data_IF_917565908051
#
_entry.id   IF_917565908051
#
_cell.length_a   1.000
_cell.length_b   1.000
_cell.length_c   1.000
_cell.angle_alpha   90.00
_cell.angle_beta   90.00
_cell.angle_gamma   90.00
#
_symmetry.space_group_name_H-M   'P 1'
#
loop_
_entity.id
_entity.type
_entity.pdbx_description
1 polymer ?
#
# COMPACT_ATOMS: atom_id res chain seq x y z
N UNK A 1 -12.13 -10.54 -26.94
CA UNK A 1 -12.53 -11.53 -25.27
C UNK A 1 -11.03 -11.49 -25.34
N UNK A 2 -10.00 -11.00 -25.17
CA UNK A 2 -8.60 -10.90 -24.63
C UNK A 2 -8.14 -9.66 -24.10
N UNK A 3 -8.50 -8.66 -24.64
CA UNK A 3 -8.56 -7.43 -24.16
C UNK A 3 -9.55 -6.94 -22.80
N UNK A 4 -10.94 -7.46 -23.36
CA UNK A 4 -11.64 -7.54 -21.96
C UNK A 4 -11.20 -8.40 -21.09
N UNK A 5 -11.02 -8.89 -21.17
CA UNK A 5 -9.94 -9.80 -20.05
C UNK A 5 -9.22 -9.28 -18.92
N UNK A 6 -8.35 -8.78 -20.33
CA UNK A 6 -7.78 -7.49 -19.54
C UNK A 6 -7.68 -6.57 -18.36
N UNK A 7 -8.51 -5.61 -18.96
CA UNK A 7 -9.29 -4.46 -18.51
C UNK A 7 -9.82 -5.12 -17.24
N UNK A 8 -10.85 -6.19 -17.42
CA UNK A 8 -11.16 -6.80 -16.14
C UNK A 8 -10.51 -7.60 -14.99
N UNK A 9 -9.16 -7.96 -15.24
CA UNK A 9 -8.11 -8.14 -14.30
C UNK A 9 -7.72 -6.39 -13.67
N UNK A 10 -7.57 -5.69 -14.60
CA UNK A 10 -7.01 -4.24 -14.29
C UNK A 10 -8.19 -3.90 -12.91
N UNK A 11 -9.39 -4.23 -13.54
CA UNK A 11 -10.74 -3.54 -11.87
C UNK A 11 -10.66 -4.18 -11.11
N UNK A 12 -10.08 -6.02 -11.09
CA UNK A 12 -9.95 -6.48 -9.94
C UNK A 12 -9.11 -6.25 -8.95
N UNK A 13 -7.80 -5.80 -9.88
CA UNK A 13 -6.44 -5.37 -9.27
C UNK A 13 -6.93 -4.28 -8.91
N UNK A 14 -7.39 -3.00 -9.14
CA UNK A 14 -7.63 -2.07 -8.81
C UNK A 14 -8.78 -2.02 -7.38
N UNK A 15 -9.84 -2.91 -7.32
CA UNK A 15 -10.82 -2.96 -6.43
C UNK A 15 -9.79 -3.51 -5.06
N UNK A 16 -9.11 -4.36 -5.45
CA UNK A 16 -8.14 -5.19 -3.80
C UNK A 16 -7.34 -3.96 -3.65
N UNK A 17 -6.74 -3.56 -4.71
CA UNK A 17 -6.00 -2.09 -3.85
C UNK A 17 -6.74 -1.29 -3.15
N UNK A 18 -8.01 -1.14 -4.02
CA UNK A 18 -9.05 0.58 -2.85
C UNK A 18 -9.43 -0.63 -1.60
N UNK A 19 -9.76 -1.85 -1.60
CA UNK A 19 -10.41 -2.55 -0.15
C UNK A 19 -8.67 -2.44 0.63
N UNK A 20 -7.33 -2.89 0.03
CA UNK A 20 -6.44 -2.91 1.15
C UNK A 20 -6.08 -1.13 1.84
N UNK A 21 -6.73 -0.27 1.33
CA UNK A 21 -6.60 1.24 1.53
C UNK A 21 -7.68 1.94 2.44
N UNK A 22 -8.48 1.01 2.60
CA UNK A 22 -9.72 0.75 3.72
C UNK A 22 -9.40 0.17 4.66
N UNK A 23 -8.06 -0.81 4.70
CA UNK A 23 -8.09 -1.62 5.66
C UNK A 23 -6.57 -1.18 6.70
N UNK A 24 -6.94 -0.98 8.52
CA UNK A 24 -6.24 -0.52 8.88
C UNK A 24 -5.06 -1.11 8.72
N UNK A 25 -3.84 -0.94 9.09
CA UNK A 25 -2.32 -1.88 9.12
C UNK A 25 -1.99 -1.96 7.89
N UNK A 26 -2.42 -2.65 6.93
CA UNK A 26 -2.90 -3.11 5.52
C UNK A 26 -2.39 -1.74 4.43
N UNK A 27 -1.18 -1.78 3.65
CA UNK A 27 -0.67 -0.66 2.82
C UNK A 27 -1.10 -1.47 1.36
N UNK A 28 -1.79 -0.29 1.06
CA UNK A 28 -1.71 -0.23 -0.50
C UNK A 28 -1.00 -1.06 -1.46
N UNK A 29 0.49 -0.13 -1.24
CA UNK A 29 1.27 -0.76 -1.72
C UNK A 29 2.06 -1.81 -2.00
N UNK A 30 1.53 -2.37 -0.65
CA UNK A 30 1.94 -3.80 -0.44
C UNK A 30 0.86 -5.21 -1.16
N UNK A 31 -0.09 -4.54 -1.34
CA UNK A 31 -1.40 -5.14 -2.83
C UNK A 31 -0.61 -5.41 -3.73
N UNK A 32 -0.26 -4.18 -4.06
CA UNK A 32 0.43 -3.74 -5.72
C UNK A 32 1.22 -4.96 -5.68
N UNK A 33 2.29 -5.13 -4.96
CA UNK A 33 3.16 -6.40 -5.31
C UNK A 33 2.60 -7.73 -5.35
N UNK A 34 1.71 -8.08 -4.19
CA UNK A 34 1.01 -9.00 -3.77
C UNK A 34 -0.07 -9.31 -5.61
N UNK A 35 -0.54 -8.63 -5.81
CA UNK A 35 -0.92 -9.17 -7.23
C UNK A 35 0.45 -8.51 -8.84
N UNK A 36 1.57 -8.20 -8.15
CA UNK A 36 2.75 -8.42 -9.26
C UNK A 36 2.11 -6.89 -10.11
N UNK A 37 1.80 -6.06 -9.87
CA UNK A 37 1.21 -5.00 -10.50
C UNK A 37 1.83 -3.53 -10.22
N UNK A 38 2.72 -3.90 -8.95
CA UNK A 38 3.36 -2.86 -8.65
C UNK A 38 4.45 -2.11 -9.44
N UNK A 39 5.11 -2.54 -9.88
CA UNK A 39 6.17 -1.95 -11.27
C UNK A 39 5.25 -1.12 -12.37
N UNK A 40 4.31 -2.06 -12.69
CA UNK A 40 3.66 -1.67 -13.84
C UNK A 40 2.97 -0.08 -13.31
N UNK A 41 2.04 -0.19 -12.42
CA UNK A 41 1.49 1.16 -12.07
C UNK A 41 2.95 2.11 -11.60
N UNK A 42 4.20 2.30 -10.81
CA UNK A 42 4.94 2.86 -10.19
C UNK A 42 5.02 3.77 -11.83
N UNK A 43 5.33 2.58 -12.47
CA UNK A 43 6.12 2.76 -14.64
C UNK A 43 4.90 4.08 -14.87
N UNK A 44 3.50 4.03 -14.91
CA UNK A 44 2.70 4.19 -15.16
C UNK A 44 2.03 5.90 -14.74
N UNK A 45 2.66 6.06 -13.58
CA UNK A 45 2.65 7.38 -12.88
C UNK A 45 3.89 8.18 -12.46
N UNK A 46 4.62 7.71 -13.19
CA UNK A 46 6.36 8.13 -12.37
C UNK A 46 6.48 9.41 -13.56
N UNK A 47 5.46 9.70 -14.19
CA UNK A 47 5.72 11.37 -14.81
C UNK A 47 4.36 11.44 -15.74
N UNK A 48 4.38 12.60 -16.24
CA UNK A 48 3.07 13.20 -17.43
C UNK A 48 2.99 12.42 -18.71
N UNK A 49 4.43 12.16 -19.05
CA UNK A 49 4.05 11.86 -20.09
C UNK A 49 3.67 9.89 -20.63
N UNK A 50 4.24 9.16 -19.06
CA UNK A 50 3.82 8.18 -18.79
C UNK A 50 2.07 7.98 -18.52
N UNK A 51 1.60 8.80 -17.56
CA UNK A 51 0.10 9.01 -17.26
C UNK A 51 -0.47 9.00 -18.53
N UNK A 52 -0.14 9.90 -19.68
CA UNK A 52 -0.90 10.22 -20.38
C UNK A 52 -1.06 8.81 -21.43
N UNK A 53 0.28 8.15 -21.45
CA UNK A 53 0.52 6.93 -22.24
C UNK A 53 -0.11 5.69 -21.70
N UNK A 54 -0.67 5.76 -20.37
CA UNK A 54 -1.19 4.62 -19.99
C UNK A 54 -2.69 4.80 -18.94
N UNK A 55 -2.85 6.22 -19.77
CA UNK A 55 -4.65 6.87 -19.16
C UNK A 55 -5.26 5.66 -19.42
N UNK A 56 -5.31 4.59 -20.11
CA UNK A 56 -6.31 3.52 -20.41
C UNK A 56 -6.46 2.49 -19.05
N UNK A 57 -4.81 2.20 -18.63
CA UNK A 57 -4.73 1.47 -17.95
C UNK A 57 -5.33 2.01 -16.22
N UNK A 58 -4.29 3.13 -16.04
CA UNK A 58 -5.25 4.14 -15.01
C UNK A 58 -6.82 4.29 -14.50
N UNK A 59 -7.54 4.61 -15.56
CA UNK A 59 -8.76 4.55 -15.56
C UNK A 59 -9.24 3.66 -15.07
N UNK A 60 -8.87 2.55 -15.69
CA UNK A 60 -10.04 0.86 -15.05
C UNK A 60 -9.00 1.02 -14.04
N UNK A 61 -7.89 0.57 -13.84
CA UNK A 61 -7.61 0.61 -12.50
C UNK A 61 -7.98 1.74 -11.20
N UNK A 62 -8.21 2.96 -11.69
CA UNK A 62 -8.68 3.79 -10.51
C UNK A 62 -10.11 3.58 -10.66
N UNK A 63 -10.94 3.40 -11.42
CA UNK A 63 -12.19 2.48 -11.59
C UNK A 63 -12.39 1.42 -10.73
N UNK A 64 -11.35 0.73 -10.61
CA UNK A 64 -11.87 -0.38 -10.01
C UNK A 64 -11.56 -0.04 -8.39
N UNK A 65 -10.48 0.70 -7.85
CA UNK A 65 -10.01 0.97 -6.91
C UNK A 65 -11.39 2.05 -6.12
N UNK A 66 -11.96 3.11 -7.28
CA UNK A 66 -12.83 3.31 -6.18
C UNK A 66 -14.09 2.59 -5.99
N UNK A 67 -14.67 1.97 -6.66
CA UNK A 67 -15.78 0.84 -6.62
C UNK A 67 -15.03 -0.16 -5.13
N UNK A 68 -13.71 -0.56 -5.16
CA UNK A 68 -13.11 -0.85 -3.95
C UNK A 68 -12.89 -0.18 -2.73
N UNK A 69 -13.30 0.53 -2.70
CA UNK A 69 -12.82 1.83 -1.31
C UNK A 69 -14.45 1.90 -1.29
N UNK A 70 -15.24 2.31 -2.14
CA UNK A 70 -16.31 2.51 -1.55
C UNK A 70 -17.75 1.07 -1.36
N UNK A 71 -17.40 0.02 -2.36
CA UNK A 71 -18.67 -0.85 -2.43
C UNK A 71 -18.19 -1.89 -0.74
N UNK A 72 -16.60 -1.94 -0.81
CA UNK A 72 -16.22 -3.18 -0.03
C UNK A 72 -16.18 -2.10 1.77
N UNK A 73 -15.89 -1.22 2.03
CA UNK A 73 -15.72 -0.28 3.24
C UNK A 73 -16.42 -1.06 3.88
N UNK A 74 -17.84 -1.46 3.71
CA UNK A 74 -18.76 -1.23 5.08
C UNK A 74 -18.60 -3.16 5.17
N UNK A 75 -18.75 -4.14 4.12
CA UNK A 75 -18.09 -5.17 4.47
C UNK A 75 -16.56 -5.78 5.08
N UNK A 76 -16.01 -4.66 4.52
CA UNK A 76 -14.76 -4.83 5.53
C UNK A 76 -14.60 -4.19 6.48
N UNK A 77 -15.97 -3.82 6.90
CA UNK A 77 -15.33 -3.57 8.29
C UNK A 77 -16.21 -4.26 9.09
N UNK A 78 -17.34 -4.91 8.69
CA UNK A 78 -18.20 -6.10 9.24
C UNK A 78 -17.00 -7.10 9.23
N UNK A 79 -16.21 -7.24 8.84
CA UNK A 79 -15.41 -8.96 8.80
C UNK A 79 -14.50 -8.17 10.13
N UNK A 80 -14.11 -7.02 10.55
CA UNK A 80 -13.05 -7.08 11.34
C UNK A 80 -14.18 -6.46 12.53
N UNK A 81 -15.35 -6.35 12.74
CA UNK A 81 -16.16 -6.52 13.60
C UNK A 81 -16.52 -7.60 13.92
N UNK A 82 -16.65 -8.58 13.46
CA UNK A 82 -17.18 -9.80 13.73
C UNK A 82 -15.91 -11.20 13.55
N UNK A 83 -14.80 -10.74 12.54
CA UNK A 83 -13.80 -11.64 12.55
C UNK A 83 -12.53 -11.43 12.74
N UNK A 84 -12.50 -10.42 13.34
CA UNK A 84 -10.73 -9.76 13.61
C UNK A 84 -9.74 -10.39 13.31
N UNK A 85 -9.39 -11.30 13.86
CA UNK A 85 -8.34 -12.50 14.04
C UNK A 85 -8.28 -13.35 12.98
N UNK A 86 -9.66 -13.96 12.01
CA UNK A 86 -9.59 -14.36 10.85
C UNK A 86 -9.33 -13.76 9.69
N UNK A 87 -9.77 -12.46 9.65
CA UNK A 87 -9.26 -11.25 8.88
C UNK A 87 -7.94 -11.23 8.59
N UNK A 88 -7.41 -10.64 9.68
CA UNK A 88 -6.01 -10.36 9.91
C UNK A 88 -5.03 -11.48 9.49
N UNK A 89 -5.52 -12.63 9.91
CA UNK A 89 -5.21 -14.19 9.62
C UNK A 89 -4.93 -14.10 7.59
N UNK A 90 -6.13 -14.43 7.09
CA UNK A 90 -6.01 -14.05 5.98
C UNK A 90 -5.21 -13.16 5.03
N UNK A 91 -5.12 -11.95 5.33
CA UNK A 91 -4.18 -11.05 4.60
C UNK A 91 -2.66 -11.26 5.51
N UNK A 92 -1.99 -11.65 6.38
CA UNK A 92 -1.14 -11.89 6.05
C UNK A 92 -0.85 -13.70 5.64
N UNK A 93 -1.90 -14.04 5.43
CA UNK A 93 -1.42 -15.31 3.98
C UNK A 93 -1.43 -14.88 3.12
N UNK A 94 -2.02 -13.58 2.24
CA UNK A 94 -1.67 -13.13 1.64
C UNK A 94 -0.18 -12.69 1.19
N UNK A 95 0.32 -11.71 2.03
CA UNK A 95 1.34 -11.54 2.05
C UNK A 95 2.40 -12.56 2.08
N UNK A 96 2.38 -13.72 3.22
CA UNK A 96 3.29 -14.76 2.67
C UNK A 96 3.37 -15.55 1.58
N UNK A 97 2.06 -15.83 1.24
CA UNK A 97 2.06 -15.88 -0.31
C UNK A 97 2.47 -15.70 -1.44
N UNK A 98 2.88 -14.14 -1.24
CA UNK A 98 3.24 -13.75 -2.71
C UNK A 98 4.81 -13.50 -2.10
N UNK A 99 5.83 -13.69 -0.98
CA UNK A 99 7.27 -13.81 -0.94
C UNK A 99 8.12 -14.64 -1.94
N UNK A 100 7.36 -15.84 -2.51
CA UNK A 100 8.04 -16.40 -3.98
C UNK A 100 8.02 -15.60 -5.00
N UNK A 101 6.79 -14.90 -4.92
CA UNK A 101 6.70 -14.23 -6.85
C UNK A 101 7.53 -13.07 -6.48
N UNK A 102 8.13 -11.93 -4.94
CA UNK A 102 8.42 -11.42 -5.23
C UNK A 102 10.07 -11.65 -5.18
N UNK A 103 10.43 -12.79 -4.71
CA UNK A 103 11.39 -13.36 -5.03
C UNK A 103 11.87 -13.59 -6.20
N UNK A 104 11.56 -13.96 -7.10
CA UNK A 104 11.40 -14.55 -8.60
C UNK A 104 11.40 -12.87 -9.19
N UNK A 105 10.46 -11.80 -9.21
CA UNK A 105 10.54 -10.48 -9.70
C UNK A 105 11.95 -9.73 -9.69
N UNK A 106 12.59 -10.31 -8.60
CA UNK A 106 14.20 -9.36 -7.82
C UNK A 106 15.17 -10.40 -8.62
N UNK A 107 15.29 -11.61 -8.63
CA UNK A 107 16.34 -12.43 -8.94
C UNK A 107 16.77 -12.56 -10.22
N UNK A 108 15.72 -12.81 -11.01
CA UNK A 108 15.47 -13.10 -12.46
C UNK A 108 16.43 -13.74 -13.07
N UNK A 109 16.11 -15.11 -12.35
CA UNK A 109 17.18 -16.11 -12.52
C UNK A 109 18.58 -15.96 -12.01
N UNK A 110 18.55 -14.98 -11.21
CA UNK A 110 20.42 -14.85 -10.67
C UNK A 110 20.57 -15.24 -9.53
N UNK A 111 21.64 -15.25 -8.93
CA UNK A 111 21.59 -16.29 -7.42
C UNK A 111 21.55 -15.05 -6.74
N UNK A 112 20.95 -15.29 -5.45
CA UNK A 112 20.77 -13.97 -4.64
C UNK A 112 22.25 -13.87 -3.74
N UNK A 113 22.93 -12.57 -3.62
CA UNK A 113 24.00 -12.45 -3.49
C UNK A 113 23.82 -11.89 -2.55
N UNK A 114 24.84 -12.67 -0.98
CA UNK A 114 24.55 -12.26 0.90
C UNK A 114 24.11 -10.60 0.94
N UNK A 115 24.83 -10.11 0.29
CA UNK A 115 24.59 -8.56 0.25
C UNK A 115 23.34 -8.15 -0.07
N UNK A 116 22.57 -9.06 -0.37
CA UNK A 116 20.97 -8.47 -0.87
C UNK A 116 20.39 -8.55 0.69
N UNK A 117 21.07 -9.26 1.68
CA UNK A 117 19.96 -10.18 3.15
C UNK A 117 20.10 -8.37 4.26
N UNK A 118 21.17 -7.59 3.76
CA UNK A 118 21.17 -6.79 4.68
C UNK A 118 19.77 -5.62 4.25
N UNK A 119 19.66 -5.46 2.99
CA UNK A 119 18.75 -4.73 2.94
C UNK A 119 17.68 -5.01 3.53
N UNK A 120 17.10 -5.86 3.36
CA UNK A 120 16.30 -7.19 3.47
C UNK A 120 15.99 -6.64 5.14
N UNK A 121 16.74 -6.89 5.79
CA UNK A 121 16.70 -6.94 7.42
C UNK A 121 16.17 -5.13 7.85
N UNK A 122 17.61 -4.65 7.08
CA UNK A 122 17.25 -3.44 7.74
C UNK A 122 15.35 -2.68 7.39
N UNK A 123 15.10 -2.57 6.08
CA UNK A 123 14.27 -2.41 5.62
C UNK A 123 12.88 -3.09 6.41
N UNK A 124 12.69 -4.55 6.44
CA UNK A 124 12.08 -5.47 7.78
C UNK A 124 12.19 -4.43 9.16
N UNK A 125 13.11 -4.17 9.40
CA UNK A 125 13.27 -3.65 10.82
C UNK A 125 12.70 -2.08 10.84
N UNK A 126 12.95 -1.64 10.03
CA UNK A 126 12.41 -0.16 9.43
C UNK A 126 11.25 -0.38 9.95
N UNK A 127 10.19 -1.06 9.36
CA UNK A 127 8.33 -1.25 9.05
C UNK A 127 8.00 -1.55 10.64
N UNK A 128 8.81 -2.47 11.07
CA UNK A 128 8.29 -3.19 12.38
C UNK A 128 8.74 -1.93 13.31
N UNK A 129 9.63 -1.08 13.66
CA UNK A 129 10.61 -0.18 14.51
C UNK A 129 9.15 1.28 14.60
N UNK A 130 8.76 1.30 13.13
CA UNK A 130 7.76 2.55 12.82
C UNK A 130 6.11 1.66 13.30
N UNK A 131 5.79 0.39 13.46
CA UNK A 131 4.59 -0.08 13.44
C UNK A 131 4.68 -0.32 15.04
N UNK A 132 5.61 -0.24 15.93
CA UNK A 132 6.05 0.39 17.26
C UNK A 132 5.48 1.57 18.00
N UNK A 133 6.47 2.09 16.96
CA UNK A 133 6.06 3.59 17.12
C UNK A 133 5.11 3.95 17.39
N UNK A 134 3.66 3.67 16.49
CA UNK A 134 2.64 3.31 16.11
C UNK A 134 2.00 3.75 17.48
N UNK A 135 2.21 2.89 17.52
CA UNK A 135 1.26 1.56 18.79
C UNK A 135 1.95 2.89 20.19
N UNK A 136 2.94 3.13 20.75
CA UNK A 136 3.30 3.70 21.67
C UNK A 136 2.86 5.33 21.44
N UNK A 137 2.42 6.10 20.39
CA UNK A 137 2.21 7.40 20.37
C UNK A 137 0.82 7.31 20.54
N UNK A 138 -0.13 6.04 19.70
CA UNK A 138 -1.54 5.76 20.01
C UNK A 138 -1.68 5.71 21.43
N UNK A 139 -1.17 4.80 22.25
CA UNK A 139 -1.10 4.47 23.63
C UNK A 139 -1.10 5.49 24.95
N UNK A 140 -0.15 6.47 24.29
CA UNK A 140 0.36 7.40 25.24
C UNK A 140 -0.14 9.00 24.73
N UNK A 141 -1.59 8.59 23.76
CA UNK A 141 -2.14 10.25 23.28
C UNK A 141 -0.96 11.15 22.44
N UNK A 142 -0.04 11.04 22.00
CA UNK A 142 1.04 11.98 21.65
C UNK A 142 0.39 11.71 19.76
N UNK A 143 -0.26 11.95 19.59
CA UNK A 143 -0.72 12.17 18.39
C UNK A 143 -1.82 13.47 18.55
N UNK A 144 -0.34 14.67 17.68
CA UNK A 144 -0.73 15.84 17.75
C UNK A 144 -2.20 16.20 17.24
N UNK A 145 -2.60 17.71 18.16
CA UNK A 145 -4.16 17.96 17.62
C UNK A 145 -4.33 18.47 16.15
N UNK A 146 -5.55 18.81 16.14
CA UNK A 146 -5.40 19.35 14.67
C UNK A 146 -5.11 20.87 14.76
N UNK A 147 -4.53 21.40 14.22
CA UNK A 147 -4.00 23.37 13.98
C UNK A 147 -5.06 23.77 13.26
N UNK A 148 -6.04 24.30 13.92
CA UNK A 148 -6.88 25.64 13.53
C UNK A 148 -6.66 26.45 11.94
N UNK A 149 -6.61 25.90 10.68
CA UNK A 149 -7.04 27.02 9.68
C UNK A 149 -7.51 27.35 9.14
N UNK A 150 -7.70 29.22 9.70
CA UNK A 150 -9.32 29.66 9.45
C UNK A 150 -8.90 30.64 7.90
N UNK A 151 -7.69 30.77 7.75
CA UNK A 151 -7.60 31.55 6.52
C UNK A 151 -5.90 31.02 5.86
N UNK A 152 -5.77 31.75 4.74
CA UNK A 152 -4.59 31.88 3.93
C UNK A 152 -2.98 31.91 4.97
N UNK A 153 -2.21 30.89 5.01
CA UNK A 153 -0.66 31.51 5.67
C UNK A 153 0.01 30.64 4.89
N UNK A 154 1.18 31.57 4.33
CA UNK A 154 2.08 30.53 4.14
C UNK A 154 3.33 29.93 3.94
N UNK A 155 3.41 29.74 5.75
CA UNK A 155 4.34 28.73 6.54
C UNK A 155 3.02 27.99 6.46
N UNK A 156 1.76 27.46 6.95
CA UNK A 156 1.11 26.87 7.11
C UNK A 156 0.87 25.85 5.55
N UNK A 157 0.47 26.61 4.65
CA UNK A 157 0.65 26.06 2.77
C UNK A 157 2.06 25.47 2.24
N UNK A 158 2.96 25.81 2.77
CA UNK A 158 4.51 25.11 2.39
C UNK A 158 4.51 23.55 3.60
N UNK A 159 3.93 24.21 4.77
CA UNK A 159 4.10 22.78 5.82
C UNK A 159 2.93 21.42 5.51
N UNK A 160 2.04 22.03 4.78
CA UNK A 160 0.88 21.11 4.73
C UNK A 160 1.38 20.30 3.35
N UNK A 161 1.81 21.33 2.27
CA UNK A 161 1.98 20.85 1.06
C UNK A 161 3.60 19.60 1.08
N UNK A 162 4.46 19.91 1.59
CA UNK A 162 5.86 19.57 2.24
C UNK A 162 5.19 17.93 2.83
N UNK A 163 4.59 17.75 3.85
CA UNK A 163 4.34 17.15 4.53
C UNK A 163 3.36 16.03 3.91
N UNK A 164 2.39 16.23 3.41
CA UNK A 164 1.81 15.75 2.22
C UNK A 164 2.69 14.92 0.80
N UNK A 165 3.55 15.89 0.40
CA UNK A 165 4.66 15.61 -0.36
C UNK A 165 5.19 13.92 -0.01
N UNK A 166 6.34 14.27 1.22
CA UNK A 166 6.59 12.92 2.24
C UNK A 166 5.49 12.09 2.50
N UNK A 167 4.61 12.22 3.02
CA UNK A 167 3.64 11.18 2.77
C UNK A 167 2.84 10.38 2.14
N UNK A 168 2.68 10.87 0.59
CA UNK A 168 2.57 10.31 -0.31
C UNK A 168 3.89 9.68 -1.00
N UNK A 169 4.80 9.93 -1.19
CA UNK A 169 6.50 9.03 -1.26
C UNK A 169 6.33 8.06 -0.53
N UNK A 170 6.29 8.22 0.69
CA UNK A 170 6.09 7.31 1.77
C UNK A 170 5.00 5.78 1.34
N UNK A 171 4.02 6.14 1.05
CA UNK A 171 2.85 5.29 0.67
C UNK A 171 2.81 4.99 -0.83
N UNK A 172 3.71 4.91 -1.47
CA UNK A 172 4.09 4.19 -2.38
C UNK A 172 4.70 3.00 -2.47
N UNK A 173 5.83 3.49 -1.00
CA UNK A 173 6.37 2.10 -0.89
C UNK A 173 6.03 1.37 -0.14
N UNK A 174 6.04 0.13 -0.56
CA UNK A 174 4.97 -1.05 0.44
C UNK A 174 5.67 -1.34 1.83
N UNK A 175 4.64 -1.58 2.55
CA UNK A 175 4.87 -1.42 4.17
C UNK A 175 4.60 -0.46 4.73
N UNK A 176 4.49 0.78 4.37
CA UNK A 176 5.02 2.29 4.89
C UNK A 176 2.92 2.68 4.51
N UNK A 177 2.82 3.44 5.54
CA UNK A 177 1.36 3.84 5.44
C UNK A 177 1.59 5.62 5.27
N UNK A 178 1.11 6.28 4.98
CA UNK A 178 1.09 7.53 4.09
C UNK A 178 0.14 8.77 5.49
N UNK A 179 -1.10 7.58 5.99
CA UNK A 179 -1.31 8.24 7.15
C UNK A 179 -0.96 8.86 8.24
N UNK A 180 0.16 7.20 8.65
CA UNK A 180 1.37 7.48 9.86
C UNK A 180 2.20 8.31 9.69
N UNK A 181 3.05 8.69 8.24
CA UNK A 181 3.69 9.49 8.10
C UNK A 181 2.93 11.41 8.46
N UNK A 182 1.52 11.00 8.03
CA UNK A 182 0.95 12.14 8.72
C UNK A 182 0.66 12.02 9.96
N UNK A 183 0.92 11.74 10.66
CA UNK A 183 0.69 11.73 12.33
C UNK A 183 2.25 12.18 12.71
N UNK A 184 2.87 11.63 12.12
CA UNK A 184 4.44 11.53 12.75
C UNK A 184 4.46 13.18 12.12
N UNK A 185 4.62 13.88 11.47
CA UNK A 185 4.75 14.65 10.89
C UNK A 185 3.37 15.83 11.55
N UNK A 186 2.39 15.64 11.97
CA UNK A 186 1.49 16.59 13.02
C UNK A 186 0.70 17.27 12.33
N UNK A 187 0.43 16.27 10.77
CA UNK A 187 -0.60 17.24 9.98
C UNK A 187 -1.73 16.30 10.15
N UNK A 188 -1.99 15.39 10.29
CA UNK A 188 -3.22 13.88 9.88
C UNK A 188 -4.24 14.42 10.37
N UNK A 189 -4.45 15.26 11.62
CA UNK A 189 -5.46 15.35 11.88
C UNK A 189 -5.82 16.82 11.63
N UNK A 190 -5.47 17.60 11.35
CA UNK A 190 -5.81 18.86 10.84
C UNK A 190 -6.11 18.38 8.82
N UNK A 191 -5.57 17.29 8.39
CA UNK A 191 -6.07 17.21 6.91
C UNK A 191 -7.30 16.57 7.23
N UNK A 192 -7.38 15.48 8.24
CA UNK A 192 -8.94 14.92 8.25
C UNK A 192 -9.91 15.86 8.55
N UNK A 193 -9.73 16.82 9.58
CA UNK A 193 -10.99 17.53 9.68
C UNK A 193 -11.49 18.30 8.49
N UNK A 194 -10.13 19.03 7.53
CA UNK A 194 -10.50 19.61 6.42
C UNK A 194 -10.89 18.86 5.89
N UNK A 195 -11.22 18.09 5.37
CA UNK A 195 -12.16 17.30 4.44
C UNK A 195 -13.83 16.91 4.94
N UNK A 196 -13.90 16.95 5.94
CA UNK A 196 -15.42 17.11 6.64
C UNK A 196 -16.27 17.67 5.77
N UNK A 197 -17.06 16.64 5.28
CA UNK A 197 -18.55 17.14 4.07
C UNK A 197 -18.72 18.57 4.67
N UNK A 198 -19.38 18.50 5.97
CA UNK A 198 -19.99 19.82 6.57
C UNK A 198 -18.93 21.48 6.38
N UNK A 199 -17.85 21.03 6.07
CA UNK A 199 -17.01 22.29 6.67
C UNK A 199 -15.36 21.94 6.14
N UNK A 200 -15.51 21.83 4.49
CA UNK A 200 -14.65 21.89 3.62
C UNK A 200 -13.49 22.79 3.60
N UNK A 201 -12.35 22.55 4.13
CA UNK A 201 -11.12 23.62 4.02
C UNK A 201 -10.29 23.33 2.94
N UNK A 202 -10.21 24.53 1.68
CA UNK A 202 -9.54 24.80 1.11
C UNK A 202 -8.61 25.03 0.87
N UNK A 203 -8.27 26.07 2.02
CA UNK A 203 -6.83 26.27 2.61
C UNK A 203 -5.77 25.19 3.17
N UNK A 204 -6.49 23.79 3.37
CA UNK A 204 -5.89 22.59 3.60
C UNK A 204 -5.82 22.03 2.49
N UNK A 205 -7.10 21.31 1.95
CA UNK A 205 -7.66 20.95 1.02
C UNK A 205 -6.13 20.66 -0.35
N UNK A 206 -6.38 22.37 -0.71
CA UNK A 206 -5.84 22.36 -2.36
C UNK A 206 -4.08 22.21 -1.74
N UNK A 207 -3.32 22.89 -0.89
CA UNK A 207 -1.89 22.22 -0.27
C UNK A 207 -1.85 20.72 -0.81
N UNK A 208 -2.27 20.32 0.23
CA UNK A 208 -2.45 18.25 0.67
C UNK A 208 -2.41 18.20 -0.57
N UNK A 209 -3.56 18.33 -1.72
CA UNK A 209 -3.63 17.88 -3.04
C UNK A 209 -2.54 17.97 -3.69
N UNK A 210 -1.75 18.90 -3.82
CA UNK A 210 -1.01 19.70 -4.46
C UNK A 210 0.34 18.66 -4.37
N UNK A 211 0.58 18.54 -2.59
CA UNK A 211 1.50 17.96 -2.25
C UNK A 211 1.49 16.13 -2.38
N UNK A 212 0.66 15.76 -2.74
CA UNK A 212 0.27 14.76 -2.62
C UNK A 212 0.41 13.95 -4.48
N UNK A 213 -0.17 14.76 -5.16
CA UNK A 213 0.42 14.65 -6.76
C UNK A 213 1.64 14.77 -7.22
N UNK A 214 2.28 15.89 -6.58
CA UNK A 214 3.33 15.94 -6.68
C UNK A 214 4.85 14.51 -6.01
N UNK A 215 4.13 14.26 -4.98
CA UNK A 215 5.21 12.82 -3.85
C UNK A 215 4.54 11.54 -5.02
N UNK A 216 3.15 11.69 -5.36
CA UNK A 216 3.21 10.47 -6.43
C UNK A 216 3.77 10.35 -7.13
N UNK A 217 3.82 11.42 -8.30
CA UNK A 217 4.60 11.42 -9.15
C UNK A 217 6.23 11.15 -9.00
N UNK A 218 6.77 11.64 -8.19
CA UNK A 218 7.95 12.17 -8.33
C UNK A 218 8.22 10.69 -7.78
N UNK A 219 7.88 10.32 -6.71
CA UNK A 219 8.01 9.32 -5.62
C UNK A 219 8.23 7.85 -6.95
N UNK A 220 7.28 7.82 -7.07
CA UNK A 220 6.71 6.78 -8.24
C UNK A 220 7.88 7.07 -9.39
N UNK A 221 8.66 7.96 -10.13
CA UNK A 221 9.23 8.16 -10.62
C UNK A 221 10.90 7.31 -10.20
N UNK A 222 10.73 8.12 -9.41
CA UNK A 222 12.20 7.57 -8.00
C UNK A 222 12.51 6.08 -8.26
N UNK A 223 11.13 5.32 -7.42
CA UNK A 223 11.29 3.85 -7.46
C UNK A 223 11.39 3.40 -8.88
N UNK A 224 10.25 3.83 -9.54
CA UNK A 224 10.56 3.06 -11.35
C UNK A 224 12.31 3.00 -11.78
N UNK A 225 12.51 3.99 -11.38
CA UNK A 225 14.56 4.25 -11.72
C UNK A 225 14.96 3.62 -10.83
N UNK A 226 14.67 3.57 -9.66
CA UNK A 226 15.36 2.51 -8.50
C UNK A 226 15.21 0.78 -9.63
N UNK A 227 14.45 0.60 -9.44
CA UNK A 227 13.60 -0.81 -10.33
C UNK A 227 14.73 -0.84 -11.24
N UNK A 228 14.73 0.11 -12.06
CA UNK A 228 15.12 -0.34 -13.85
C UNK A 228 16.86 -0.61 -13.51
N UNK A 229 17.42 0.44 -12.44
CA UNK A 229 18.83 0.46 -12.15
C UNK A 229 19.33 -0.80 -11.36
N UNK A 230 18.98 -0.69 -9.86
CA UNK A 230 18.89 -1.68 -8.65
C UNK A 230 18.52 -2.87 -8.35
N UNK A 231 17.62 -3.38 -9.69
CA UNK A 231 16.38 -4.22 -9.64
C UNK A 231 16.76 -5.11 -8.50
N UNK A 232 18.03 -6.03 -7.68
CA UNK A 232 17.94 -6.83 -7.28
C UNK A 232 17.79 -6.67 -5.89
N UNK A 233 18.16 -5.42 -5.42
CA UNK A 233 18.39 -4.33 -4.49
C UNK A 233 17.46 -4.12 -4.03
N UNK A 234 16.50 -3.23 -4.71
CA UNK A 234 15.40 -2.51 -4.57
C UNK A 234 14.13 -3.52 -3.90
N UNK A 235 14.24 -4.64 -4.97
CA UNK A 235 13.21 -6.48 -4.42
C UNK A 235 13.73 -6.78 -3.15
N UNK A 236 14.99 -6.55 -2.84
CA UNK A 236 15.13 -6.94 -1.80
C UNK A 236 14.48 -6.57 -0.22
N UNK A 237 14.37 -5.01 -0.66
CA UNK A 237 14.06 -3.81 0.70
C UNK A 237 12.27 -4.18 0.36
N UNK A 238 11.84 -4.26 -0.85
CA UNK A 238 10.56 -4.35 -1.10
C UNK A 238 10.04 -5.70 0.07
N UNK A 239 10.69 -6.98 -0.74
CA UNK A 239 10.68 -7.93 0.45
C UNK A 239 10.76 -8.04 1.98
N UNK A 240 12.06 -7.23 2.64
CA UNK A 240 11.77 -6.41 3.59
C UNK A 240 10.98 -6.04 4.23
N UNK A 241 10.19 -5.07 3.79
CA UNK A 241 9.13 -4.28 4.01
C UNK A 241 7.69 -4.84 3.73
N UNK A 242 7.42 -5.85 2.77
CA UNK A 242 5.96 -6.51 2.94
C UNK A 242 6.38 -7.63 3.85
N UNK A 243 7.55 -8.45 4.17
CA UNK A 243 7.33 -9.35 5.50
C UNK A 243 7.15 -8.27 6.60
N UNK A 244 7.88 -7.88 7.22
CA UNK A 244 7.78 -6.63 8.22
C UNK A 244 6.29 -6.03 8.28
N UNK A 245 5.42 -5.99 7.24
CA UNK A 245 4.53 -5.87 6.92
C UNK A 245 2.86 -6.85 8.03
N UNK A 246 3.79 -7.67 8.25
CA UNK A 246 3.25 -8.91 8.84
C UNK A 246 2.93 -8.59 10.38
N UNK A 247 4.20 -7.64 11.00
CA UNK A 247 4.04 -7.53 12.30
C UNK A 247 2.67 -6.43 12.52
N UNK A 248 2.79 -5.71 11.37
CA UNK A 248 1.82 -4.59 11.70
C UNK A 248 -0.15 -4.82 11.50
N UNK A 249 -0.02 -6.09 10.93
CA UNK A 249 -1.31 -6.86 10.95
C UNK A 249 -1.61 -8.01 11.82
N UNK A 250 -0.57 -8.47 13.12
CA UNK A 250 -0.91 -9.27 14.02
C UNK A 250 -1.77 -8.81 14.76
N UNK A 251 -3.13 -9.79 14.95
CA UNK A 251 -4.05 -9.98 15.60
C UNK A 251 -3.72 -9.91 16.88
N UNK A 252 -4.38 -8.66 17.98
CA UNK A 252 -4.14 -8.43 19.39
C UNK A 252 -4.93 -9.53 19.85
N UNK A 253 -4.26 -10.46 20.32
CA UNK A 253 -4.98 -11.40 21.27
C UNK A 253 -4.72 -12.94 20.45
N UNK A 254 -3.73 -12.57 19.65
CA UNK A 254 -3.36 -14.15 19.15
C UNK A 254 -2.47 -14.91 20.37
N UNK A 255 -3.29 -16.25 20.57
CA UNK A 255 -2.94 -16.95 21.81
C UNK A 255 -3.66 -18.63 21.17
N UNK A 256 -3.42 -19.63 22.01
CA UNK A 256 -3.89 -20.53 21.86
C UNK A 256 -5.33 -20.66 22.08
N UNK A 257 -6.37 -20.25 21.26
CA UNK A 257 -7.74 -20.63 21.23
C UNK A 257 -8.59 -20.92 19.90
N UNK A 258 -9.75 -20.89 20.36
CA UNK A 258 -10.21 -21.43 18.86
C UNK A 258 -10.40 -20.80 17.63
N UNK A 259 -10.63 -19.48 18.10
CA UNK A 259 -10.91 -18.17 17.05
C UNK A 259 -8.90 -18.17 15.88
N UNK A 260 -7.92 -18.64 16.94
CA UNK A 260 -7.02 -18.60 16.41
C UNK A 260 -6.28 -19.81 15.66
N UNK A 261 -7.42 -20.85 16.01
CA UNK A 261 -7.40 -22.21 15.11
C UNK A 261 -8.12 -21.93 13.71
N UNK A 262 -9.16 -21.11 13.65
CA UNK A 262 -10.32 -20.50 12.58
C UNK A 262 -9.16 -19.92 11.69
N UNK A 263 -7.91 -19.04 12.48
CA UNK A 263 -7.28 -17.94 12.02
C UNK A 263 -6.46 -18.51 11.15
N UNK A 264 -6.20 -19.64 11.73
CA UNK A 264 -4.89 -20.55 10.63
C UNK A 264 -5.52 -21.11 9.10
N UNK A 265 -7.04 -21.60 9.38
CA UNK A 265 -7.36 -22.34 8.08
C UNK A 265 -7.56 -20.39 7.37
N UNK A 266 -7.60 -19.50 8.07
CA UNK A 266 -7.86 -18.38 7.02
C UNK A 266 -6.51 -17.72 6.14
N UNK A 267 -5.25 -18.16 7.26
CA UNK A 267 -4.05 -18.10 6.23
C UNK A 267 -3.24 -18.85 5.31
N UNK A 268 -4.06 -20.17 5.38
CA UNK A 268 -3.77 -21.09 4.34
C UNK A 268 -4.94 -20.49 3.36
N UNK A 269 -6.11 -20.21 3.44
CA UNK A 269 -6.74 -20.04 2.37
C UNK A 269 -5.83 -18.48 1.93
N UNK A 270 -5.75 -17.34 2.61
CA UNK A 270 -4.90 -16.27 1.91
C UNK A 270 -3.74 -16.56 1.07
N UNK A 271 -2.61 -17.83 1.38
CA UNK A 271 -1.47 -18.23 0.88
C UNK A 271 -2.32 -19.00 -0.36
N UNK A 272 -3.40 -19.65 -0.41
CA UNK A 272 -3.64 -20.31 -2.09
C UNK A 272 -4.33 -19.10 -2.70
N UNK A 273 -4.84 -17.98 -2.39
CA UNK A 273 -5.39 -16.96 -2.94
C UNK A 273 -4.21 -16.56 -3.94
N UNK A 274 -3.26 -16.10 -2.91
CA UNK A 274 -2.32 -15.44 -3.84
C UNK A 274 -1.45 -16.20 -4.63
N UNK A 275 -1.27 -17.76 -4.18
CA UNK A 275 -0.35 -18.36 -5.62
C UNK A 275 -1.66 -18.93 -6.49
N UNK A 276 -2.65 -18.38 -6.32
CA UNK A 276 -3.56 -18.67 -7.46
C UNK A 276 -3.74 -17.56 -8.57
N UNK A 277 -3.74 -16.36 -7.85
CA UNK A 277 -3.53 -14.99 -8.69
C UNK A 277 -2.42 -14.83 -9.37
N UNK A 278 -1.00 -15.25 -8.75
CA UNK A 278 0.28 -15.16 -9.42
C UNK A 278 0.21 -16.28 -10.69
N UNK A 279 -0.85 -17.44 -10.66
CA UNK A 279 -0.58 -18.39 -11.62
C UNK A 279 -1.32 -17.75 -12.74
N UNK A 280 -2.28 -17.43 -12.28
CA UNK A 280 -3.34 -16.44 -13.69
C UNK A 280 -3.12 -15.30 -13.72
N UNK A 281 -1.79 -14.81 -13.54
CA UNK A 281 -1.45 -13.73 -13.60
C UNK A 281 -0.47 -14.07 -14.90
N UNK A 282 0.49 -15.17 -14.84
CA UNK A 282 1.40 -15.65 -15.33
C UNK A 282 0.95 -15.85 -16.95
N UNK A 283 0.03 -16.72 -16.99
CA UNK A 283 -1.06 -17.63 -17.80
C UNK A 283 -1.11 -16.32 -18.83
N UNK A 284 -1.83 -14.81 -18.42
CA UNK A 284 -2.51 -14.15 -19.18
C UNK A 284 -1.39 -13.26 -20.48
N UNK A 285 -0.04 -13.48 -19.67
CA UNK A 285 1.49 -12.91 -20.21
C UNK A 285 1.93 -13.90 -21.50
N UNK A 286 1.91 -14.96 -21.15
CA UNK A 286 2.35 -16.16 -21.91
C UNK A 286 1.51 -15.92 -23.20
N UNK A 287 -0.15 -16.13 -23.07
CA UNK A 287 -1.13 -15.90 -24.43
C UNK A 287 -1.65 -14.23 -24.71
N UNK A 288 -0.32 -13.39 -24.61
CA UNK A 288 -0.33 -11.85 -25.03
C UNK A 288 0.91 -11.82 -26.08
N UNK A 289 2.26 -13.03 -25.87
CA UNK A 289 3.37 -13.22 -26.53
C UNK A 289 3.31 -14.03 -28.14
N UNK A 290 1.81 -14.83 -27.77
CA UNK A 290 1.87 -15.55 -29.09
C UNK A 290 0.84 -14.56 -29.76
#
# INVERSE_FOLDING_TARGET
MKKVLGYLKLILCGMVFGVANVIPGVSGGTMLVVFGIYDQLTEAISGVKAIIKNIVFLIFFGAGAGVGILGFASLIKYLFDNFGVQTDMYFIGLILGSVPMIYYMGTAEKKVKPLCILPLVLAMGVVIGLTMLNGYMEANELIPAAEAVEGFSAFMTVKLLVCAFIAAVAMIIPGLSGSFVMMLLGVYNTVINAIQIKALNFYVIIPVGVGVLLGVILGAKLISTLIKKYKLMVYSVIMGLVIGSVYAILPSGFGFNIQTGYGFVCLLFGVLTSVLVEKLGKTSETSQAD
#
